data_IF_220614433552
#
_entry.id   IF_220614433552
#
_cell.length_a   1.000
_cell.length_b   1.000
_cell.length_c   1.000
_cell.angle_alpha   90.00
_cell.angle_beta   90.00
_cell.angle_gamma   90.00
#
_symmetry.space_group_name_H-M   'P 1'
#
loop_
_entity.id
_entity.type
_entity.pdbx_description
1 polymer ?
2 polymer ?
3 water ?
#
# COMPACT_ATOMS: atom_id res chain seq x y z
N UNK A 14 13.50 8.97 6.53
CA UNK A 14 13.85 8.12 7.71
C UNK A 14 13.32 6.70 7.57
N UNK A 15 14.18 5.74 7.90
CA UNK A 15 13.80 4.33 7.93
C UNK A 15 12.89 4.01 9.12
N UNK A 16 13.15 4.66 10.25
CA UNK A 16 12.32 4.48 11.45
C UNK A 16 10.84 4.80 11.21
N UNK A 17 10.55 5.49 10.11
CA UNK A 17 9.19 5.91 9.79
C UNK A 17 8.50 5.09 8.68
N UNK A 18 9.18 4.06 8.18
CA UNK A 18 8.58 3.10 7.23
C UNK A 18 7.57 2.21 7.95
N UNK A 19 6.34 2.23 7.46
CA UNK A 19 5.25 1.49 8.09
C UNK A 19 4.64 0.62 7.01
N UNK A 20 4.32 -0.62 7.36
CA UNK A 20 3.64 -1.50 6.38
C UNK A 20 2.35 -2.03 6.97
N UNK A 21 1.43 -2.37 6.08
CA UNK A 21 0.12 -2.85 6.49
C UNK A 21 -0.37 -3.92 5.53
N UNK A 22 -0.93 -5.02 6.07
CA UNK A 22 -1.61 -5.99 5.22
C UNK A 22 -3.03 -5.54 4.92
N UNK A 23 -3.53 -5.88 3.74
CA UNK A 23 -4.89 -5.49 3.40
C UNK A 23 -5.13 -5.63 1.91
N UNK A 24 -6.08 -4.83 1.42
CA UNK A 24 -6.58 -4.97 0.06
C UNK A 24 -6.67 -3.63 -0.65
N UNK A 25 -6.18 -3.61 -1.89
CA UNK A 25 -6.22 -2.42 -2.74
C UNK A 25 -7.45 -2.50 -3.64
N UNK A 26 -8.32 -1.50 -3.53
CA UNK A 26 -9.54 -1.40 -4.35
C UNK A 26 -9.29 -0.49 -5.54
N UNK A 27 -9.80 -0.90 -6.71
CA UNK A 27 -9.63 -0.17 -7.95
C UNK A 27 -10.77 -0.51 -8.94
N UNK A 28 -10.68 0.06 -10.14
CA UNK A 28 -11.58 -0.28 -11.25
C UNK A 28 -12.99 0.21 -11.02
N UNK A 29 -13.13 1.34 -10.31
CA UNK A 29 -14.44 1.93 -10.09
C UNK A 29 -14.98 2.56 -11.37
N UNK A 30 -16.25 2.28 -11.66
CA UNK A 30 -16.92 2.78 -12.85
C UNK A 30 -17.23 4.27 -12.75
N UNK A 31 -17.54 4.72 -11.53
CA UNK A 31 -17.92 6.14 -11.30
C UNK A 31 -17.25 6.77 -10.09
N UNK A 32 -17.13 8.09 -10.15
CA UNK A 32 -16.61 8.86 -9.01
C UNK A 32 -17.50 8.66 -7.78
N UNK A 33 -18.82 8.58 -8.01
CA UNK A 33 -19.78 8.44 -6.90
C UNK A 33 -19.61 7.09 -6.19
N UNK A 34 -19.46 6.00 -6.95
CA UNK A 34 -19.22 4.66 -6.36
C UNK A 34 -17.91 4.63 -5.54
N UNK A 35 -16.84 5.15 -6.13
CA UNK A 35 -15.55 5.22 -5.46
C UNK A 35 -15.66 5.99 -4.15
N UNK A 36 -16.29 7.17 -4.20
CA UNK A 36 -16.33 7.99 -2.98
C UNK A 36 -17.25 7.44 -1.91
N UNK A 37 -18.31 6.74 -2.32
CA UNK A 37 -19.23 6.09 -1.39
C UNK A 37 -18.46 5.06 -0.56
N UNK A 38 -17.72 4.19 -1.23
CA UNK A 38 -17.02 3.14 -0.50
C UNK A 38 -15.86 3.69 0.30
N UNK A 39 -15.15 4.67 -0.28
CA UNK A 39 -14.08 5.40 0.40
C UNK A 39 -14.59 6.05 1.70
N UNK A 40 -15.72 6.74 1.61
CA UNK A 40 -16.29 7.39 2.81
C UNK A 40 -16.71 6.37 3.86
N UNK A 41 -17.39 5.31 3.43
CA UNK A 41 -17.80 4.26 4.40
C UNK A 41 -16.56 3.69 5.11
N UNK A 42 -15.53 3.37 4.33
CA UNK A 42 -14.27 2.85 4.91
C UNK A 42 -13.62 3.81 5.92
N UNK A 43 -13.66 5.12 5.64
CA UNK A 43 -13.15 6.11 6.56
C UNK A 43 -14.00 6.17 7.84
N UNK A 44 -15.32 6.10 7.67
CA UNK A 44 -16.30 6.13 8.76
C UNK A 44 -16.06 5.01 9.76
N UNK A 45 -15.74 3.83 9.24
CA UNK A 45 -15.52 2.67 10.13
C UNK A 45 -14.05 2.50 10.50
N UNK A 46 -13.22 3.45 10.08
CA UNK A 46 -11.80 3.55 10.53
C UNK A 46 -10.84 2.51 9.96
N UNK A 47 -11.10 2.06 8.73
CA UNK A 47 -10.29 0.98 8.12
C UNK A 47 -9.58 1.40 6.82
N UNK A 48 -9.73 2.67 6.42
CA UNK A 48 -9.10 3.17 5.19
C UNK A 48 -7.69 3.67 5.54
N UNK A 49 -6.69 3.10 4.86
CA UNK A 49 -5.28 3.35 5.17
C UNK A 49 -4.62 4.34 4.23
N UNK A 50 -5.18 4.47 3.03
CA UNK A 50 -4.61 5.28 1.95
C UNK A 50 -5.67 5.41 0.87
N UNK A 51 -5.67 6.54 0.16
CA UNK A 51 -6.53 6.67 -1.04
C UNK A 51 -5.92 7.66 -2.02
N UNK A 52 -6.36 7.58 -3.27
CA UNK A 52 -5.94 8.55 -4.27
C UNK A 52 -7.16 8.80 -5.15
N UNK A 53 -7.84 9.92 -4.93
CA UNK A 53 -9.04 10.26 -5.73
C UNK A 53 -8.76 10.28 -7.24
N UNK A 54 -7.56 10.73 -7.62
CA UNK A 54 -7.23 10.90 -9.05
C UNK A 54 -7.14 9.57 -9.78
N UNK A 55 -6.90 8.50 -9.03
CA UNK A 55 -6.81 7.16 -9.60
C UNK A 55 -8.03 6.30 -9.26
N UNK A 56 -8.91 6.81 -8.39
CA UNK A 56 -10.03 6.05 -7.84
C UNK A 56 -9.55 4.72 -7.24
N UNK A 57 -8.55 4.81 -6.36
CA UNK A 57 -8.08 3.63 -5.63
C UNK A 57 -7.99 3.93 -4.16
N UNK A 58 -8.16 2.89 -3.35
CA UNK A 58 -7.89 3.02 -1.91
C UNK A 58 -7.47 1.69 -1.32
N UNK A 59 -6.89 1.75 -0.12
CA UNK A 59 -6.36 0.54 0.48
C UNK A 59 -7.03 0.42 1.82
N UNK A 60 -7.58 -0.77 2.07
CA UNK A 60 -8.30 -1.09 3.31
C UNK A 60 -7.50 -2.09 4.15
N UNK A 61 -7.52 -1.93 5.48
CA UNK A 61 -6.81 -2.90 6.37
C UNK A 61 -7.39 -4.31 6.22
N UNK A 62 -6.55 -5.32 6.42
CA UNK A 62 -6.99 -6.69 6.37
C UNK A 62 -8.14 -6.89 7.35
N UNK A 63 -8.03 -6.25 8.52
CA UNK A 63 -9.05 -6.36 9.55
C UNK A 63 -10.40 -5.82 9.08
N UNK A 64 -10.39 -4.75 8.29
CA UNK A 64 -11.62 -4.07 7.90
C UNK A 64 -12.21 -4.54 6.58
N UNK A 65 -11.47 -5.38 5.86
CA UNK A 65 -11.81 -5.67 4.48
C UNK A 65 -13.19 -6.31 4.34
N UNK A 66 -13.51 -7.29 5.19
CA UNK A 66 -14.81 -7.98 5.07
C UNK A 66 -16.01 -7.03 5.24
N UNK A 67 -15.88 -6.04 6.11
CA UNK A 67 -16.99 -5.10 6.34
C UNK A 67 -17.21 -4.21 5.12
N UNK A 68 -16.11 -3.83 4.48
CA UNK A 68 -16.17 -2.99 3.28
C UNK A 68 -16.78 -3.78 2.12
N UNK A 69 -16.37 -5.04 1.98
CA UNK A 69 -16.97 -5.90 0.97
C UNK A 69 -18.46 -6.07 1.22
N UNK A 70 -18.85 -6.32 2.46
CA UNK A 70 -20.26 -6.51 2.83
C UNK A 70 -21.09 -5.27 2.52
N UNK A 71 -20.53 -4.09 2.78
CA UNK A 71 -21.23 -2.84 2.52
C UNK A 71 -21.41 -2.63 1.01
N UNK A 72 -20.36 -2.96 0.25
CA UNK A 72 -20.39 -2.87 -1.21
C UNK A 72 -21.50 -3.76 -1.80
N UNK A 73 -21.61 -4.98 -1.28
CA UNK A 73 -22.60 -5.96 -1.75
C UNK A 73 -24.03 -5.70 -1.27
N UNK A 74 -24.19 -4.71 -0.40
CA UNK A 74 -25.52 -4.26 0.04
C UNK A 74 -25.83 -2.89 -0.57
N UNK A 75 -24.76 -2.22 -1.00
CA UNK A 75 -24.75 -0.84 -1.51
C UNK A 75 -25.44 0.19 -0.60
N UNK B 1 -14.66 -1.57 -8.03
CA UNK B 1 -15.18 -2.82 -8.63
C UNK B 1 -14.27 -4.03 -8.41
N UNK B 2 -12.95 -3.83 -8.27
CA UNK B 2 -11.92 -4.89 -8.11
C UNK B 2 -11.07 -4.66 -6.84
N UNK B 3 -10.74 -5.73 -6.12
CA UNK B 3 -9.81 -5.64 -4.98
C UNK B 3 -8.69 -6.68 -5.09
N UNK B 4 -7.47 -6.30 -4.69
CA UNK B 4 -6.31 -7.23 -4.69
C UNK B 4 -5.58 -7.16 -3.36
N UNK B 5 -5.18 -8.31 -2.84
CA UNK B 5 -4.39 -8.33 -1.59
C UNK B 5 -2.94 -7.94 -1.80
N UNK B 6 -2.42 -7.25 -0.81
CA UNK B 6 -1.04 -6.84 -0.87
C UNK B 6 -0.61 -6.25 0.44
N UNK B 7 0.60 -5.74 0.46
CA UNK B 7 1.09 -5.00 1.62
C UNK B 7 1.28 -3.56 1.19
N UNK B 8 0.63 -2.65 1.90
CA UNK B 8 0.83 -1.24 1.64
C UNK B 8 2.12 -0.83 2.38
N UNK B 9 3.02 -0.12 1.71
CA UNK B 9 4.22 0.37 2.36
C UNK B 9 4.16 1.89 2.27
N UNK B 10 4.22 2.54 3.41
CA UNK B 10 4.26 3.99 3.49
C UNK B 10 5.68 4.36 3.91
N UNK B 11 6.32 5.22 3.13
CA UNK B 11 7.70 5.58 3.46
C UNK B 11 8.07 6.90 2.83
N UNK B 12 9.18 7.49 3.27
CA UNK B 12 9.62 8.74 2.66
C UNK B 12 10.15 8.51 1.22
N UNK B 13 10.13 9.55 0.36
CA UNK B 13 10.58 9.45 -1.03
C UNK B 13 11.94 8.78 -1.24
N UNK B 14 12.89 9.02 -0.34
CA UNK B 14 14.22 8.44 -0.49
C UNK B 14 14.15 6.93 -0.24
N UNK B 15 13.31 6.53 0.71
CA UNK B 15 13.11 5.09 0.96
C UNK B 15 12.35 4.43 -0.18
N UNK B 16 11.35 5.13 -0.73
CA UNK B 16 10.61 4.62 -1.89
C UNK B 16 11.60 4.33 -3.03
N UNK B 17 12.47 5.29 -3.31
CA UNK B 17 13.52 5.11 -4.33
C UNK B 17 14.40 3.89 -4.06
N UNK B 18 14.77 3.67 -2.80
CA UNK B 18 15.61 2.53 -2.43
C UNK B 18 14.87 1.22 -2.63
N UNK B 19 13.59 1.18 -2.27
CA UNK B 19 12.81 -0.05 -2.47
C UNK B 19 12.69 -0.37 -3.96
N UNK B 20 12.48 0.66 -4.78
CA UNK B 20 12.48 0.47 -6.25
C UNK B 20 13.82 -0.11 -6.74
N UNK B 21 14.93 0.32 -6.15
CA UNK B 21 16.26 -0.22 -6.51
C UNK B 21 16.37 -1.69 -6.12
N UNK B 22 15.87 -2.03 -4.94
CA UNK B 22 15.77 -3.42 -4.47
C UNK B 22 14.94 -4.25 -5.46
N UNK B 23 13.77 -3.75 -5.83
CA UNK B 23 12.94 -4.44 -6.82
C UNK B 23 13.65 -4.65 -8.16
N UNK B 24 14.35 -3.64 -8.64
CA UNK B 24 15.02 -3.75 -9.94
C UNK B 24 16.08 -4.86 -9.93
N UNK B 25 16.70 -5.05 -8.77
CA UNK B 25 17.73 -6.07 -8.58
C UNK B 25 17.15 -7.48 -8.44
N UNK B 26 16.13 -7.60 -7.59
CA UNK B 26 15.60 -8.89 -7.16
C UNK B 26 14.33 -9.33 -7.89
N UNK B 27 13.60 -8.34 -8.42
CA UNK B 27 12.27 -8.50 -9.07
C UNK B 27 11.22 -9.09 -8.11
N UNK B 28 9.96 -9.03 -8.51
CA UNK B 28 8.89 -9.68 -7.75
C UNK B 28 8.69 -9.05 -6.37
N UNK B 29 9.12 -7.79 -6.21
CA UNK B 29 8.95 -7.09 -4.93
C UNK B 29 7.80 -6.09 -5.00
N UNK B 30 7.93 -5.12 -5.89
CA UNK B 30 6.94 -4.04 -6.01
C UNK B 30 5.85 -4.43 -6.99
N UNK B 31 4.61 -4.34 -6.51
CA UNK B 31 3.47 -4.68 -7.35
C UNK B 31 2.92 -3.45 -8.07
N UNK B 32 2.88 -2.33 -7.35
CA UNK B 32 2.38 -1.07 -7.90
C UNK B 32 3.04 0.10 -7.18
N UNK B 33 3.40 1.16 -7.92
CA UNK B 33 3.71 2.46 -7.31
C UNK B 33 2.40 3.21 -7.09
N UNK B 34 2.12 3.61 -5.86
CA UNK B 34 0.82 4.22 -5.55
C UNK B 34 0.86 5.75 -5.53
N UNK B 35 1.85 6.30 -4.84
CA UNK B 35 2.13 7.74 -4.90
C UNK B 35 3.56 8.03 -4.42
N UNK B 36 3.89 9.29 -4.16
CA UNK B 36 5.28 9.65 -3.83
C UNK B 36 5.79 8.99 -2.54
N UNK B 37 4.85 8.55 -1.71
CA UNK B 37 5.17 7.96 -0.41
C UNK B 37 4.52 6.60 -0.13
N UNK B 38 4.00 5.92 -1.17
CA UNK B 38 3.30 4.65 -0.97
C UNK B 38 3.54 3.69 -2.12
N UNK B 39 3.73 2.42 -1.75
CA UNK B 39 3.92 1.32 -2.69
C UNK B 39 3.01 0.18 -2.27
N UNK B 40 2.59 -0.61 -3.24
CA UNK B 40 2.00 -1.92 -2.98
C UNK B 40 3.10 -2.95 -3.22
N UNK B 41 3.43 -3.72 -2.19
CA UNK B 41 4.50 -4.70 -2.29
C UNK B 41 3.96 -6.12 -2.09
N UNK B 42 4.64 -7.08 -2.70
CA UNK B 42 4.39 -8.50 -2.47
C UNK B 42 4.45 -8.81 -0.95
N UNK B 43 3.34 -9.29 -0.37
CA UNK B 43 3.30 -9.47 1.08
C UNK B 43 4.38 -10.41 1.61
N UNK B 44 4.80 -11.38 0.79
CA UNK B 44 5.83 -12.36 1.19
C UNK B 44 7.25 -11.79 1.18
N UNK B 45 7.38 -10.54 0.74
CA UNK B 45 8.68 -9.91 0.58
C UNK B 45 8.86 -8.72 1.53
N UNK B 46 7.86 -8.46 2.37
CA UNK B 46 7.92 -7.29 3.25
C UNK B 46 9.09 -7.36 4.22
N UNK B 47 9.26 -8.51 4.88
CA UNK B 47 10.36 -8.67 5.82
C UNK B 47 11.71 -8.60 5.12
N UNK B 48 11.80 -9.22 3.94
CA UNK B 48 13.02 -9.10 3.13
C UNK B 48 13.35 -7.63 2.88
N UNK B 49 12.35 -6.87 2.44
CA UNK B 49 12.56 -5.46 2.11
C UNK B 49 13.04 -4.70 3.35
N UNK B 50 12.42 -4.98 4.48
CA UNK B 50 12.80 -4.29 5.73
C UNK B 50 14.24 -4.61 6.14
N UNK B 51 14.62 -5.88 6.05
CA UNK B 51 15.98 -6.29 6.36
C UNK B 51 16.99 -5.68 5.39
N UNK B 52 16.65 -5.70 4.10
CA UNK B 52 17.54 -5.16 3.08
C UNK B 52 17.72 -3.65 3.26
N UNK B 53 16.63 -2.95 3.53
CA UNK B 53 16.73 -1.51 3.79
C UNK B 53 17.64 -1.27 4.99
N UNK B 54 17.45 -2.04 6.06
CA UNK B 54 18.33 -1.88 7.22
C UNK B 54 19.81 -2.10 6.86
N UNK B 55 20.08 -3.07 6.00
CA UNK B 55 21.47 -3.36 5.59
C UNK B 55 22.02 -2.21 4.74
N UNK B 56 21.22 -1.77 3.77
CA UNK B 56 21.61 -0.69 2.86
C UNK B 56 21.98 0.57 3.62
N UNK B 57 21.18 0.88 4.63
CA UNK B 57 21.35 2.11 5.37
C UNK B 57 22.42 1.95 6.46
N UNK B 58 22.36 0.86 7.21
CA UNK B 58 23.26 0.71 8.37
C UNK B 58 24.69 0.29 8.01
N UNK B 59 24.86 -0.40 6.88
CA UNK B 59 26.16 -1.00 6.55
C UNK B 59 26.92 -0.20 5.48
N UNK B 60 26.34 0.92 5.07
CA UNK B 60 26.95 1.86 4.14
C UNK B 60 28.35 2.28 4.66
N UNK B 61 29.42 2.00 3.90
CA UNK B 61 30.81 2.28 4.35
C UNK B 61 31.12 3.77 4.45
N UNK B 62 30.24 4.59 3.90
CA UNK B 62 30.33 6.05 4.02
C UNK B 62 29.25 6.50 5.00
N UNK B 63 29.43 6.13 6.26
CA UNK B 63 28.53 6.51 7.36
C UNK B 63 29.30 7.28 8.42
#
# INVERSE_FOLDING_TARGET
>A
GPTVVDQIRLWQLELDRVITYEGSLYSDFETSQEYNLLSKYAQDIGVLLWKDDKKKKFFISKEGNSQVLDFAKRKLKKKQ
>B
ARARKGALVQCDPSIKALILQIDAKMSDIVLEELDDTHLLVNPSKVEFVKHELNRLLSKNIYNPMDEEENQ
#
